data_IF_477295713395
#
_entry.id   IF_477295713395
#
_cell.length_a   1.000
_cell.length_b   1.000
_cell.length_c   1.000
_cell.angle_alpha   90.00
_cell.angle_beta   90.00
_cell.angle_gamma   90.00
#
_symmetry.space_group_name_H-M   'P 1'
#
loop_
_entity.id
_entity.type
_entity.pdbx_description
1 polymer ?
#
# COMPACT_ATOMS: atom_id res chain seq x y z
N UNK A 1 -2.96 -18.88 -2.95
CA UNK A 1 -1.89 -17.50 -2.29
C UNK A 1 -3.18 -16.80 -2.02
N UNK A 2 -2.88 -16.49 -0.52
CA UNK A 2 -4.30 -15.45 -0.04
C UNK A 2 -4.42 -14.22 -1.08
N UNK A 3 -5.70 -13.89 -1.89
CA UNK A 3 -5.90 -12.99 -1.96
C UNK A 3 -5.78 -11.88 -0.99
N UNK A 4 -5.14 -10.73 -1.58
CA UNK A 4 -4.83 -9.40 -0.98
C UNK A 4 -5.82 -8.92 -0.01
N UNK A 5 -5.35 -9.29 1.76
CA UNK A 5 -6.08 -8.51 2.66
C UNK A 5 -5.54 -7.25 2.64
N UNK A 6 -6.88 -6.80 2.02
CA UNK A 6 -6.68 -5.00 1.76
C UNK A 6 -6.40 -4.65 3.07
N UNK A 7 -5.42 -3.83 3.78
CA UNK A 7 -5.11 -3.12 4.31
C UNK A 7 -5.79 -2.21 5.41
N UNK A 8 -7.43 -1.69 4.87
CA UNK A 8 -8.19 -1.04 5.09
C UNK A 8 -7.98 0.35 4.59
N UNK A 9 -8.99 0.87 5.38
CA UNK A 9 -8.61 2.51 5.40
C UNK A 9 -8.26 2.80 6.21
N UNK A 10 -7.92 3.98 6.41
CA UNK A 10 -7.62 4.85 7.96
C UNK A 10 -8.97 5.68 8.05
N UNK A 11 -9.36 5.39 9.51
CA UNK A 11 -10.23 6.05 10.24
C UNK A 11 -10.95 7.25 10.13
N UNK A 12 -9.48 8.27 9.76
CA UNK A 12 -9.67 9.52 9.89
C UNK A 12 -9.52 10.31 8.11
N UNK A 13 -8.68 9.81 7.42
CA UNK A 13 -8.26 10.66 6.45
C UNK A 13 -9.04 9.71 5.25
N UNK A 14 -9.45 8.26 5.26
CA UNK A 14 -10.40 7.48 4.60
C UNK A 14 -9.19 6.95 3.85
N UNK A 15 -7.79 7.32 3.44
CA UNK A 15 -6.64 6.70 2.76
C UNK A 15 -6.38 4.88 2.76
N UNK A 16 -6.03 3.97 1.84
CA UNK A 16 -5.57 3.28 1.73
C UNK A 16 -4.10 2.59 2.63
N UNK A 17 -4.48 2.29 4.07
CA UNK A 17 -3.42 1.61 4.39
C UNK A 17 -2.36 0.92 3.47
N UNK A 18 -1.07 0.93 3.67
CA UNK A 18 -0.27 0.00 2.91
C UNK A 18 0.34 -0.73 4.14
N UNK A 19 0.82 -1.74 3.70
CA UNK A 19 2.08 -2.51 4.75
C UNK A 19 3.14 -1.11 5.32
N UNK A 20 3.50 -1.37 6.50
CA UNK A 20 4.30 -0.52 7.20
C UNK A 20 3.56 0.82 7.89
N UNK A 21 2.59 1.29 7.22
CA UNK A 21 2.10 2.98 7.32
C UNK A 21 1.02 2.54 7.98
N UNK A 22 0.71 1.91 8.63
CA UNK A 22 -0.53 1.49 9.62
C UNK A 22 -0.17 1.36 11.01
N UNK A 23 -1.47 1.90 12.18
CA UNK A 23 -1.08 1.91 13.01
C UNK A 23 -3.01 1.46 13.98
N UNK A 24 -3.11 0.23 14.42
CA UNK A 24 -4.37 0.16 14.88
C UNK A 24 -3.93 0.36 16.25
N UNK A 25 -5.07 1.17 16.76
CA UNK A 25 -5.36 1.36 18.23
C UNK A 25 -6.63 1.71 18.33
N UNK A 26 -7.33 1.15 20.22
CA UNK A 26 -8.46 0.76 20.13
C UNK A 26 -9.81 0.38 19.29
N UNK A 27 -9.27 -0.43 18.52
CA UNK A 27 -10.27 -1.50 17.50
C UNK A 27 -10.41 -0.90 16.03
N UNK A 28 -10.02 0.61 15.74
CA UNK A 28 -9.51 1.34 14.99
C UNK A 28 -8.52 1.84 14.23
N UNK A 29 -8.22 1.52 12.67
CA UNK A 29 -7.20 1.70 12.03
C UNK A 29 -6.86 3.20 11.35
N UNK A 30 -5.61 3.53 11.70
CA UNK A 30 -5.12 4.93 11.78
C UNK A 30 -3.60 5.13 10.85
N UNK A 31 -3.43 6.13 9.76
CA UNK A 31 -2.34 6.04 9.18
C UNK A 31 -1.89 6.13 9.77
N UNK A 32 -0.04 6.35 9.87
CA UNK A 32 1.28 6.52 9.98
C UNK A 32 1.16 8.40 10.89
N UNK A 33 0.69 8.85 9.55
CA UNK A 33 0.50 10.40 9.63
C UNK A 33 -0.56 11.07 10.68
N UNK A 34 -1.58 10.25 10.37
CA UNK A 34 -3.20 10.55 11.33
C UNK A 34 -2.76 10.35 12.49
N UNK A 35 -2.20 9.18 13.23
CA UNK A 35 -1.92 8.69 14.39
C UNK A 35 -1.16 10.08 15.21
N UNK A 36 0.03 10.19 14.40
CA UNK A 36 1.19 11.28 14.56
C UNK A 36 0.40 12.63 15.03
N UNK A 37 -0.46 12.93 13.90
CA UNK A 37 -0.91 14.09 14.05
C UNK A 37 -2.31 14.00 15.56
N UNK A 38 -2.68 13.57 15.67
CA UNK A 38 -3.05 13.30 17.03
C UNK A 38 -2.82 13.24 18.36
N UNK A 39 -1.00 12.58 18.29
CA UNK A 39 -0.77 12.56 19.19
C UNK A 39 0.50 13.73 19.55
N UNK A 40 1.00 14.02 18.36
CA UNK A 40 1.78 15.36 18.34
C UNK A 40 1.56 16.18 17.29
N UNK A 41 0.48 17.02 17.15
CA UNK A 41 0.08 17.81 16.14
C UNK A 41 0.81 18.80 15.63
N UNK A 42 2.24 18.99 16.27
CA UNK A 42 3.40 19.92 16.09
C UNK A 42 4.54 19.52 15.78
N UNK A 43 4.47 18.36 15.12
CA UNK A 43 5.26 17.37 14.60
C UNK A 43 6.21 17.78 13.62
N UNK A 44 7.75 18.30 13.11
CA UNK A 44 7.90 18.91 12.22
C UNK A 44 8.45 18.14 10.75
N UNK A 45 7.90 16.94 10.80
CA UNK A 45 7.95 16.31 9.42
C UNK A 45 6.32 15.96 9.37
N UNK A 46 5.66 16.30 9.86
CA UNK A 46 4.17 15.86 9.25
C UNK A 46 3.88 15.47 8.02
N UNK A 47 4.19 16.96 7.88
CA UNK A 47 3.66 16.74 6.29
C UNK A 47 4.70 15.82 5.42
N UNK A 48 5.93 15.68 5.49
CA UNK A 48 6.78 14.54 4.82
C UNK A 48 6.37 13.11 5.35
N UNK A 49 5.81 12.72 6.44
CA UNK A 49 5.31 11.93 6.73
C UNK A 49 4.05 11.61 5.89
N UNK A 50 3.53 12.49 5.62
CA UNK A 50 1.71 13.14 4.69
C UNK A 50 2.17 12.25 3.26
N UNK A 51 3.01 12.69 3.07
CA UNK A 51 3.72 12.61 1.46
C UNK A 51 4.29 11.24 1.16
N UNK A 52 4.54 10.72 2.10
CA UNK A 52 5.60 9.38 2.31
C UNK A 52 3.86 8.32 2.17
N UNK A 53 2.86 8.68 2.61
CA UNK A 53 2.18 7.70 3.22
C UNK A 53 1.49 7.73 1.64
N UNK A 54 1.11 8.86 1.11
CA UNK A 54 0.30 8.79 -0.28
C UNK A 54 1.09 8.63 -1.41
N UNK A 55 2.40 8.54 -1.21
CA UNK A 55 3.00 7.85 -2.15
C UNK A 55 3.34 6.18 -2.47
N UNK A 56 3.30 5.80 -1.05
CA UNK A 56 3.37 4.59 -0.78
C UNK A 56 2.03 3.79 -1.52
N UNK A 57 1.04 4.86 -0.94
CA UNK A 57 -0.24 4.21 -1.68
C UNK A 57 -0.22 3.95 -3.08
N UNK A 58 0.25 4.95 -3.97
CA UNK A 58 0.41 5.11 -5.50
C UNK A 58 1.36 4.01 -5.55
N UNK A 59 2.62 3.81 -5.34
CA UNK A 59 2.89 3.01 -5.77
C UNK A 59 2.87 1.32 -5.21
N UNK A 60 2.01 0.89 -4.03
CA UNK A 60 1.21 0.07 -3.64
C UNK A 60 0.49 -0.70 -4.98
N UNK A 61 -0.43 0.59 -5.33
CA UNK A 61 -1.94 0.55 -6.39
C UNK A 61 -0.64 0.20 -7.89
N UNK A 62 0.18 0.20 -8.27
CA UNK A 62 1.34 0.20 -9.09
C UNK A 62 1.60 -1.00 -9.22
N UNK A 63 2.36 -1.79 -7.81
CA UNK A 63 3.19 -3.23 -7.40
C UNK A 63 2.42 -4.18 -8.06
N UNK A 64 1.11 -4.32 -8.90
CA UNK A 64 0.38 -5.49 -9.15
C UNK A 64 0.72 -5.18 -10.83
N UNK A 65 1.19 -4.09 -11.63
CA UNK A 65 1.11 -3.69 -13.23
C UNK A 65 2.57 -3.78 -13.34
N UNK A 66 3.78 -4.51 -13.04
CA UNK A 66 4.86 -4.96 -13.87
C UNK A 66 4.26 -5.76 -14.97
N UNK A 67 4.42 -5.76 -16.07
CA UNK A 67 4.12 -6.50 -17.32
C UNK A 67 5.13 -7.78 -17.05
N UNK A 68 6.44 -7.21 -16.67
CA UNK A 68 7.78 -7.97 -16.27
C UNK A 68 8.42 -8.95 -15.65
N UNK A 69 7.22 -8.49 -14.48
CA UNK A 69 6.99 -9.69 -13.11
C UNK A 69 6.50 -10.94 -13.63
N UNK A 70 5.52 -11.17 -14.41
CA UNK A 70 4.55 -12.09 -15.01
C UNK A 70 5.29 -12.72 -16.27
N UNK A 71 6.38 -13.00 -16.32
CA UNK A 71 6.70 -13.89 -17.41
C UNK A 71 5.50 -15.12 -17.22
N UNK A 72 3.67 -14.84 -18.22
CA UNK A 72 3.21 -15.89 -18.56
C UNK A 72 4.00 -17.75 -18.90
N UNK A 73 3.42 -18.25 -17.95
CA UNK A 73 4.43 -19.80 -17.80
C UNK A 73 4.67 -19.73 -19.52
N UNK A 74 6.20 -20.04 -20.16
CA UNK A 74 6.30 -20.51 -21.25
C UNK A 74 5.69 -21.93 -21.41
N UNK A 75 4.53 -21.51 -21.73
CA UNK A 75 3.80 -23.08 -22.04
C UNK A 75 4.53 -23.75 -23.32
N UNK A 76 4.46 -25.19 -23.13
CA UNK A 76 4.88 -26.26 -24.18
C UNK A 76 5.24 -25.87 -25.43
N UNK A 77 5.84 -25.18 -26.06
CA UNK A 77 6.35 -24.69 -27.04
C UNK A 77 5.47 -25.52 -28.13
N UNK A 78 4.77 -25.31 -28.88
CA UNK A 78 4.09 -26.04 -30.17
C UNK A 78 5.17 -26.57 -30.84
N UNK A 79 4.83 -27.79 -31.00
CA UNK A 79 5.63 -28.93 -31.41
C UNK A 79 5.70 -28.39 -33.26
N UNK A 80 4.66 -27.59 -33.88
CA UNK A 80 4.78 -26.91 -34.98
C UNK A 80 5.24 -25.22 -34.69
N UNK A 81 6.63 -25.38 -35.18
CA UNK A 81 7.30 -24.21 -35.96
C UNK A 81 7.01 -24.19 -37.45
N UNK A 82 5.68 -23.63 -38.10
CA UNK A 82 6.10 -23.32 -38.93
C UNK A 82 6.04 -22.21 -39.44
#
# INVERSE_FOLDING_TARGET
MAKYYGYRNCSHCEIECTPGNYLDYSGKRYCTACWIQHENPDHPDLDAIREKVQHAVTVWKLAKYSRDEYHLPVGPKSINKR
#
